data_IF_537651844343
#
_entry.id   IF_537651844343
#
_cell.length_a   1.000
_cell.length_b   1.000
_cell.length_c   1.000
_cell.angle_alpha   90.00
_cell.angle_beta   90.00
_cell.angle_gamma   90.00
#
_symmetry.space_group_name_H-M   'P 1'
#
loop_
_entity.id
_entity.type
_entity.pdbx_description
1 polymer ?
#
# COMPACT_ATOMS: atom_id res chain seq x y z
N UNK A 1 5.77 7.15 0.60
CA UNK A 1 5.19 7.84 -0.22
C UNK A 1 6.57 8.89 -0.57
N UNK A 2 5.61 10.27 0.59
CA UNK A 2 6.94 11.30 0.35
C UNK A 2 7.69 11.31 0.12
N UNK A 3 8.65 10.68 1.11
CA UNK A 3 9.96 10.61 0.89
C UNK A 3 11.04 10.03 -0.21
N UNK A 4 10.27 9.17 -0.83
CA UNK A 4 10.33 8.49 -2.33
C UNK A 4 10.47 9.62 -3.37
N UNK A 5 9.25 10.33 -3.18
CA UNK A 5 8.65 11.47 -4.57
C UNK A 5 9.99 12.11 -4.21
N UNK A 6 10.26 12.80 -2.95
CA UNK A 6 11.52 13.76 -2.72
C UNK A 6 12.81 13.66 -2.85
N UNK A 7 13.12 12.01 -2.96
CA UNK A 7 14.21 11.38 -3.41
C UNK A 7 14.04 11.26 -4.90
N UNK A 8 13.22 11.31 -5.58
CA UNK A 8 13.15 11.13 -7.07
C UNK A 8 13.24 13.16 -7.45
N UNK A 9 12.90 13.67 -6.58
CA UNK A 9 12.54 15.29 -6.94
C UNK A 9 11.24 15.19 -7.95
N UNK A 10 10.16 14.92 -7.53
CA UNK A 10 8.80 14.62 -8.52
C UNK A 10 7.39 14.80 -7.07
N UNK A 11 6.53 15.39 -7.65
CA UNK A 11 5.14 15.20 -6.92
C UNK A 11 4.61 14.09 -7.26
N UNK A 12 3.66 13.90 -6.58
CA UNK A 12 2.36 12.86 -6.70
C UNK A 12 1.67 12.89 -7.72
N UNK A 13 1.69 14.36 -7.98
CA UNK A 13 0.92 15.02 -9.67
C UNK A 13 1.74 14.47 -10.45
N UNK A 14 3.07 14.72 -10.75
CA UNK A 14 3.89 15.00 -12.33
C UNK A 14 3.60 12.77 -11.89
N UNK A 15 3.67 11.97 -11.44
CA UNK A 15 3.35 10.64 -12.08
C UNK A 15 2.53 10.31 -12.20
N UNK A 16 3.04 9.48 -13.70
CA UNK A 16 1.72 9.63 -14.86
C UNK A 16 1.22 7.92 -14.47
N UNK A 17 2.49 7.53 -14.27
CA UNK A 17 1.94 5.88 -14.09
C UNK A 17 1.98 5.21 -12.70
N UNK A 18 1.33 4.69 -12.19
CA UNK A 18 0.81 4.53 -10.96
C UNK A 18 0.58 2.29 -10.92
N UNK A 19 1.29 1.75 -10.08
CA UNK A 19 0.97 0.63 -9.43
C UNK A 19 0.62 0.50 -8.04
N UNK A 20 -0.49 0.05 -7.68
CA UNK A 20 -0.26 0.09 -6.08
C UNK A 20 -0.65 -1.34 -5.82
N UNK A 21 0.13 -1.94 -4.61
CA UNK A 21 -0.50 -3.31 -4.30
C UNK A 21 -1.91 -3.54 -3.72
N UNK A 22 -2.47 -4.58 -3.96
CA UNK A 22 -3.79 -4.58 -3.87
C UNK A 22 -4.47 -6.23 -3.35
N UNK A 23 -3.75 -6.63 -2.91
CA UNK A 23 -4.32 -8.03 -2.35
C UNK A 23 -5.95 -7.57 -1.73
N UNK A 24 -6.50 -6.53 -1.14
CA UNK A 24 -7.74 -6.62 -0.91
C UNK A 24 -7.84 -5.21 -1.42
N UNK A 25 -8.85 -4.37 -1.46
CA UNK A 25 -9.99 -3.22 -1.68
C UNK A 25 -9.52 -2.03 -0.75
N UNK A 26 -9.41 -2.36 0.52
CA UNK A 26 -8.80 -1.59 1.83
C UNK A 26 -7.45 -1.37 1.45
N UNK A 27 -6.27 -2.38 0.73
CA UNK A 27 -5.13 -1.97 0.46
C UNK A 27 -5.24 -0.47 -0.84
N UNK A 28 -5.44 -0.48 -1.65
CA UNK A 28 -5.94 0.36 -2.46
C UNK A 28 -6.53 1.39 -2.00
N UNK A 29 -7.19 1.79 -1.44
CA UNK A 29 -7.68 2.50 -0.34
C UNK A 29 -6.72 3.40 0.49
N UNK A 30 -6.46 2.77 1.13
CA UNK A 30 -5.44 3.17 1.80
C UNK A 30 -4.20 3.78 1.35
N UNK A 31 -3.83 3.25 0.19
CA UNK A 31 -2.82 3.90 -0.37
C UNK A 31 -2.64 4.73 -1.27
N UNK A 32 -4.49 4.99 -1.95
CA UNK A 32 -4.57 6.04 -2.60
C UNK A 32 -4.68 7.27 -2.13
N UNK A 33 -5.17 6.93 -1.01
CA UNK A 33 -6.07 8.22 0.37
C UNK A 33 -4.57 8.49 0.76
N UNK A 34 -3.22 8.01 1.04
CA UNK A 34 -2.12 8.22 1.58
C UNK A 34 -1.01 8.96 1.12
N UNK A 35 -1.44 8.75 -0.53
CA UNK A 35 -0.86 9.10 -1.80
C UNK A 35 -1.52 10.86 -2.17
N UNK A 36 -2.51 10.61 -1.54
CA UNK A 36 -3.33 12.14 -2.54
C UNK A 36 -3.73 11.03 -3.99
N UNK A 37 -4.12 10.22 -3.90
CA UNK A 37 -4.52 9.58 -5.24
C UNK A 37 -6.30 9.92 -5.98
N UNK A 38 -6.96 9.98 -6.30
CA UNK A 38 -8.60 9.81 -6.60
C UNK A 38 -8.88 8.37 -7.17
N UNK A 39 -9.67 7.75 -6.96
CA UNK A 39 -9.96 6.32 -6.51
C UNK A 39 -10.72 5.82 -7.90
N UNK A 40 -10.68 7.05 -9.04
CA UNK A 40 -11.26 6.56 -10.24
C UNK A 40 -10.15 6.67 -11.01
N UNK A 41 -8.74 7.13 -10.77
CA UNK A 41 -7.71 6.77 -11.99
C UNK A 41 -7.26 5.81 -12.20
N UNK A 42 -6.56 5.26 -12.86
CA UNK A 42 -5.61 3.97 -12.96
C UNK A 42 -4.56 3.80 -11.87
N UNK A 43 -5.15 2.71 -11.05
CA UNK A 43 -4.14 3.04 -9.99
C UNK A 43 -3.37 1.28 -10.20
N UNK A 44 -3.73 0.99 -11.11
CA UNK A 44 -2.76 -0.65 -11.47
C UNK A 44 -2.04 -0.41 -12.72
N UNK A 45 -1.61 -1.04 -13.15
CA UNK A 45 -0.72 -1.10 -14.58
C UNK A 45 -1.20 -3.28 -14.77
N UNK A 46 -0.39 -3.74 -14.14
CA UNK A 46 -0.80 -5.15 -14.01
C UNK A 46 -2.00 -6.02 -13.63
N UNK A 47 -2.93 -5.14 -13.08
CA UNK A 47 -4.42 -5.72 -13.33
C UNK A 47 -4.91 -6.01 -11.74
N UNK A 48 -3.70 -6.09 -10.60
CA UNK A 48 -3.97 -6.14 -9.47
C UNK A 48 -4.06 -7.71 -8.96
N UNK A 49 -3.84 -7.76 -7.47
CA UNK A 49 -3.68 -9.34 -6.97
C UNK A 49 -4.95 -10.06 -7.12
N UNK A 50 -6.53 -9.37 -6.98
CA UNK A 50 -7.60 -10.03 -6.88
C UNK A 50 -7.41 -10.59 -8.86
N UNK A 51 -7.24 -10.23 -10.13
CA UNK A 51 -7.28 -10.72 -11.08
C UNK A 51 -6.16 -11.24 -12.18
N UNK A 52 -4.84 -10.46 -12.14
CA UNK A 52 -3.58 -10.54 -12.23
C UNK A 52 -3.25 -11.97 -11.43
N UNK A 53 -3.50 -12.36 -10.44
CA UNK A 53 -2.96 -13.38 -10.03
C UNK A 53 -1.73 -12.76 -8.90
N UNK A 54 -1.17 -13.25 -7.53
CA UNK A 54 0.11 -13.42 -7.01
C UNK A 54 0.32 -14.68 -6.51
N UNK A 55 1.59 -14.42 -7.37
CA UNK A 55 2.98 -15.63 -6.50
C UNK A 55 3.17 -15.49 -5.27
N UNK A 56 2.12 -15.65 -4.46
CA UNK A 56 2.27 -15.44 -3.09
C UNK A 56 2.58 -13.81 -2.43
N UNK A 57 4.13 -14.19 -2.21
CA UNK A 57 4.75 -12.59 -2.09
C UNK A 57 4.84 -11.69 -2.98
N UNK A 58 4.84 -12.15 -4.55
CA UNK A 58 6.01 -11.79 -5.58
C UNK A 58 5.38 -10.85 -6.76
N UNK A 59 4.12 -10.39 -5.78
CA UNK A 59 3.04 -9.24 -7.44
C UNK A 59 3.85 -8.49 -7.19
N UNK A 60 4.44 -7.44 -6.69
CA UNK A 60 5.37 -6.35 -7.11
C UNK A 60 6.63 -6.31 -8.19
N UNK A 61 6.93 -7.44 -8.23
CA UNK A 61 8.68 -7.96 -8.83
C UNK A 61 7.24 -7.63 -10.25
N UNK A 62 6.27 -8.15 -10.64
CA UNK A 62 5.65 -8.17 -11.71
C UNK A 62 4.76 -6.78 -12.32
N UNK A 63 4.58 -5.99 -11.01
CA UNK A 63 4.32 -3.95 -10.75
C UNK A 63 5.44 -3.80 -11.82
N UNK A 64 6.57 -3.82 -10.68
CA UNK A 64 7.69 -3.53 -11.26
C UNK A 64 8.03 -4.00 -13.00
N UNK A 65 7.98 -4.93 -12.95
CA UNK A 65 8.08 -4.97 -14.64
C UNK A 65 7.35 -5.01 -15.77
N UNK A 66 6.23 -4.56 -15.39
CA UNK A 66 4.87 -4.07 -16.43
C UNK A 66 5.24 -2.15 -16.17
N UNK A 67 5.74 -1.80 -15.06
CA UNK A 67 5.42 -0.30 -15.29
C UNK A 67 7.00 -0.19 -16.13
N UNK A 68 8.10 -0.59 -15.87
CA UNK A 68 8.90 -0.33 -16.86
C UNK A 68 8.81 -0.46 -18.33
N UNK A 69 8.36 -1.44 -18.28
CA UNK A 69 7.45 -1.75 -20.29
C UNK A 69 6.59 -0.44 -20.44
N UNK A 70 5.94 0.03 -19.34
CA UNK A 70 5.01 1.33 -19.82
C UNK A 70 6.15 2.50 -20.14
N UNK A 71 7.11 2.09 -19.19
CA UNK A 71 7.89 3.90 -19.52
C UNK A 71 8.78 3.98 -20.32
N UNK A 72 9.26 2.26 -20.86
CA UNK A 72 9.89 2.47 -22.32
C UNK A 72 9.26 2.41 -23.57
N UNK A 73 8.11 2.62 -23.54
CA UNK A 73 6.61 2.97 -24.56
C UNK A 73 6.75 4.53 -24.46
N UNK A 74 6.59 4.73 -23.42
CA UNK A 74 6.47 6.11 -22.92
C UNK A 74 7.84 6.78 -22.18
N UNK A 75 9.09 7.25 -23.40
CA UNK A 75 10.18 8.27 -22.27
C UNK A 75 9.80 9.17 -22.11
N UNK A 76 10.33 9.61 -20.99
CA UNK A 76 10.26 11.23 -19.82
C UNK A 76 9.25 10.70 -19.11
N UNK A 77 7.98 10.31 -18.75
CA UNK A 77 7.21 9.72 -17.78
C UNK A 77 7.56 8.74 -16.54
N UNK A 78 7.39 9.66 -15.40
CA UNK A 78 7.24 9.12 -14.16
C UNK A 78 6.45 8.10 -13.66
N UNK A 79 6.84 6.76 -12.96
CA UNK A 79 6.46 5.62 -12.94
C UNK A 79 6.49 5.65 -11.21
N UNK A 80 5.19 5.37 -10.46
CA UNK A 80 5.29 4.87 -9.01
C UNK A 80 5.12 3.20 -8.90
N UNK A 81 5.69 3.09 -8.35
CA UNK A 81 5.18 1.62 -7.70
C UNK A 81 5.01 1.83 -6.11
N UNK A 82 3.87 0.47 -5.02
CA UNK A 82 3.99 0.81 -4.03
C UNK A 82 3.69 -0.65 -3.74
N UNK A 83 4.48 -1.07 -2.57
CA UNK A 83 4.42 -2.39 -2.45
C UNK A 83 4.08 -2.73 -0.45
N UNK A 84 2.97 -3.54 -0.55
CA UNK A 84 2.31 -3.48 0.84
C UNK A 84 2.72 -5.19 0.95
N UNK A 85 2.96 -4.89 2.55
CA UNK A 85 3.36 -6.37 3.11
C UNK A 85 2.64 -6.67 4.41
N UNK A 86 1.88 -8.01 5.15
CA UNK A 86 1.48 -7.86 6.33
C UNK A 86 0.00 -7.23 6.17
N UNK A 87 -0.35 -7.15 7.05
CA UNK A 87 -2.13 -6.11 7.64
C UNK A 87 -1.29 -4.54 7.35
N UNK A 88 -0.80 -4.19 6.17
CA UNK A 88 -0.50 -2.91 5.86
C UNK A 88 0.64 -2.52 6.96
N UNK A 89 1.18 -3.39 7.51
CA UNK A 89 2.78 -3.00 8.55
C UNK A 89 4.01 -2.96 7.81
N UNK A 90 4.55 -3.25 6.53
CA UNK A 90 5.16 -3.25 5.71
C UNK A 90 5.28 -1.97 4.36
N UNK A 91 6.38 -1.00 4.41
CA UNK A 91 6.21 -0.58 2.84
C UNK A 91 7.29 -0.41 2.21
N UNK A 92 7.04 -0.36 0.60
CA UNK A 92 8.56 -0.34 0.16
C UNK A 92 7.80 0.41 -1.53
N UNK A 93 8.15 1.77 -1.31
CA UNK A 93 8.05 2.74 -2.67
C UNK A 93 9.78 2.95 -3.65
N UNK A 94 8.68 2.47 -5.01
CA UNK A 94 9.63 3.07 -6.21
C UNK A 94 9.62 3.64 -6.73
N UNK A 95 10.13 4.76 -7.74
CA UNK A 95 9.81 5.92 -8.55
C UNK A 95 11.04 5.69 -9.71
N UNK A 96 10.61 5.40 -10.88
CA UNK A 96 11.44 4.82 -12.12
C UNK A 96 10.92 5.77 -13.29
N UNK A 97 11.96 5.97 -13.94
CA UNK A 97 12.03 6.82 -15.30
C UNK A 97 13.11 6.75 -16.06
N UNK A 98 12.84 7.12 -17.57
CA UNK A 98 13.88 6.44 -18.16
C UNK A 98 15.43 7.51 -18.38
N UNK A 99 14.91 8.53 -17.91
CA UNK A 99 15.84 9.69 -17.88
C UNK A 99 16.50 9.21 -16.50
N UNK A 100 18.09 9.53 -16.61
CA UNK A 100 18.76 9.08 -15.66
C UNK A 100 18.74 10.49 -14.66
N UNK A 101 18.84 10.04 -13.15
CA UNK A 101 18.81 11.32 -12.09
C UNK A 101 20.14 12.01 -12.03
N UNK A 102 20.41 13.49 -11.67
CA UNK A 102 21.51 13.58 -11.71
C UNK A 102 21.92 13.92 -10.35
N UNK A 103 21.87 13.10 -9.85
CA UNK A 103 22.55 12.33 -8.55
C UNK A 103 22.79 10.92 -8.18
N UNK A 104 22.43 10.08 -9.27
CA UNK A 104 22.34 8.82 -9.24
C UNK A 104 21.00 7.85 -8.49
N UNK A 105 21.43 6.94 -8.01
CA UNK A 105 20.14 6.09 -7.38
C UNK A 105 20.47 6.83 -5.83
N UNK A 106 19.06 6.20 -5.46
CA UNK A 106 19.11 7.23 -3.78
C UNK A 106 17.88 6.29 -3.49
N UNK A 107 18.36 6.46 -1.74
CA UNK A 107 17.12 5.20 -1.10
C UNK A 107 17.17 5.86 0.32
N UNK A 108 15.66 5.55 0.89
CA UNK A 108 16.10 6.09 2.32
C UNK A 108 15.05 5.25 3.21
N UNK A 109 15.54 4.80 4.28
CA UNK A 109 13.75 4.39 5.79
C UNK A 109 13.77 5.37 6.54
N UNK A 110 12.58 5.42 6.27
CA UNK A 110 12.18 6.69 7.88
C UNK A 110 11.22 5.70 9.32
N UNK A 111 12.31 4.32 9.45
CA UNK A 111 11.16 4.00 10.77
C UNK A 111 11.59 4.56 12.14
N UNK A 112 12.65 5.41 12.31
CA UNK A 112 12.85 6.05 13.34
C UNK A 112 11.90 7.12 13.60
N UNK A 113 11.38 7.57 12.94
CA UNK A 113 10.37 8.71 12.48
C UNK A 113 9.15 7.93 12.36
N UNK A 114 9.02 6.92 12.39
CA UNK A 114 7.34 6.22 12.51
C UNK A 114 7.35 5.75 13.63
N UNK A 115 8.72 4.91 14.25
CA UNK A 115 8.64 4.33 15.52
C UNK A 115 8.10 5.13 16.56
N UNK A 116 8.66 6.65 16.67
CA UNK A 116 8.93 7.95 17.43
C UNK A 116 7.16 8.24 17.46
N UNK A 117 6.43 7.83 16.32
CA UNK A 117 4.75 8.52 16.51
C UNK A 117 4.14 8.01 17.26
N UNK A 118 2.85 8.67 17.98
CA UNK A 118 1.92 8.13 18.99
C UNK A 118 1.75 6.57 19.01
N UNK A 119 1.60 5.31 19.61
CA UNK A 119 0.97 4.45 19.36
C UNK A 119 -0.25 4.25 20.20
N UNK A 120 -1.13 3.26 20.38
CA UNK A 120 -2.31 2.73 21.15
C UNK A 120 -1.23 1.80 22.09
N UNK A 121 -1.59 1.85 23.32
CA UNK A 121 -1.54 0.57 24.17
C UNK A 121 -2.38 -0.39 24.42
N UNK A 122 -2.41 -1.30 24.46
CA UNK A 122 -3.50 -2.17 24.57
C UNK A 122 -3.52 -2.70 25.84
N UNK A 123 -5.29 -2.96 26.43
CA UNK A 123 -5.40 -3.78 27.41
C UNK A 123 -5.04 -4.40 28.01
N UNK A 124 -4.45 -4.65 29.30
CA UNK A 124 -4.17 -6.16 29.41
C UNK A 124 -5.33 -6.99 29.47
N UNK A 125 -5.64 -8.53 29.05
CA UNK A 125 -6.64 -9.44 29.17
C UNK A 125 -7.69 -9.37 30.40
N UNK A 126 -6.53 -8.86 31.95
CA UNK A 126 -7.58 -8.62 33.43
C UNK A 126 -7.76 -7.46 33.01
N UNK A 127 -7.68 -6.12 32.47
CA UNK A 127 -8.54 -5.06 32.47
C UNK A 127 -9.56 -4.56 31.30
N UNK A 128 -9.51 -6.23 30.05
CA UNK A 128 -10.27 -5.73 29.23
C UNK A 128 -11.40 -6.19 29.65
N UNK A 129 -12.22 -5.68 30.50
CA UNK A 129 -13.24 -6.25 31.21
C UNK A 129 -14.69 -5.29 31.38
N UNK A 130 -16.15 -5.53 30.71
CA UNK A 130 -16.65 -4.82 31.18
C UNK A 130 -17.53 -4.14 29.89
N UNK A 131 -18.20 -3.18 29.83
CA UNK A 131 -18.74 -2.30 28.29
C UNK A 131 -17.79 -1.63 27.54
N UNK A 132 -17.66 -2.21 26.38
CA UNK A 132 -16.95 -1.04 25.88
C UNK A 132 -17.94 -0.68 24.37
N UNK A 133 -17.21 -0.07 23.58
CA UNK A 133 -16.99 0.31 22.27
C UNK A 133 -16.64 -0.10 21.10
N UNK A 134 -17.15 -0.36 20.31
CA UNK A 134 -16.65 -1.23 19.05
C UNK A 134 -16.81 -0.63 18.57
N UNK A 135 -15.52 -0.29 17.48
CA UNK A 135 -14.74 0.76 16.73
C UNK A 135 -14.59 -0.23 15.24
N UNK A 136 -14.12 -1.49 15.33
CA UNK A 136 -14.16 -2.50 13.88
C UNK A 136 -14.79 -3.86 14.52
N UNK A 137 -15.26 -4.69 12.81
CA UNK A 137 -15.46 -5.68 13.12
C UNK A 137 -15.28 -6.26 11.82
N UNK A 138 -15.31 -7.84 11.97
CA UNK A 138 -15.77 -9.00 10.84
C UNK A 138 -16.17 -9.77 11.41
N UNK A 139 -16.81 -10.43 10.34
CA UNK A 139 -17.59 -11.80 10.72
C UNK A 139 -17.27 -13.19 9.83
N UNK A 140 -16.87 -13.81 10.49
CA UNK A 140 -16.41 -15.62 9.77
C UNK A 140 -18.09 -16.09 9.82
N UNK A 141 -18.24 -16.53 8.58
CA UNK A 141 -19.51 -17.06 7.70
C UNK A 141 -19.24 -18.72 7.61
N UNK A 142 -19.82 -19.35 7.79
CA UNK A 142 -19.87 -20.99 7.87
C UNK A 142 -19.32 -20.88 5.78
N UNK A 143 -19.41 -22.38 5.30
CA UNK A 143 -19.53 -22.69 4.07
C UNK A 143 -20.77 -22.65 3.58
N UNK A 144 -21.92 -22.16 4.39
CA UNK A 144 -23.48 -21.77 3.60
C UNK A 144 -23.61 -20.29 4.22
N UNK A 145 -22.78 -19.34 4.54
CA UNK A 145 -22.84 -18.05 4.61
C UNK A 145 -23.73 -18.00 5.83
N UNK A 146 -23.60 -18.74 6.85
CA UNK A 146 -23.97 -18.51 8.37
C UNK A 146 -23.04 -17.70 9.35
N UNK A 147 -23.40 -16.58 9.49
CA UNK A 147 -22.62 -16.17 10.46
C UNK A 147 -21.97 -16.67 12.01
N UNK A 148 -20.93 -17.47 12.39
CA UNK A 148 -20.31 -18.41 13.20
C UNK A 148 -19.36 -17.85 14.12
N UNK A 149 -18.57 -16.44 14.16
CA UNK A 149 -17.74 -15.46 14.72
C UNK A 149 -17.65 -14.31 14.62
N UNK A 150 -17.79 -13.70 15.30
CA UNK A 150 -17.43 -12.57 15.78
C UNK A 150 -16.06 -12.15 16.36
N UNK A 151 -15.28 -11.21 15.17
CA UNK A 151 -13.81 -10.41 15.73
C UNK A 151 -14.13 -9.04 15.75
N UNK A 152 -13.75 -8.31 17.09
CA UNK A 152 -13.94 -7.09 17.00
C UNK A 152 -12.52 -6.20 17.97
N UNK A 153 -12.50 -5.10 17.25
CA UNK A 153 -11.53 -3.95 18.16
C UNK A 153 -12.65 -3.20 18.71
N UNK A 154 -12.04 -3.58 19.78
CA UNK A 154 -13.07 -1.98 20.86
C UNK A 154 -12.20 -1.13 21.60
N UNK A 155 -12.62 -0.30 22.03
CA UNK A 155 -12.32 1.05 22.86
C UNK A 155 -12.47 1.04 24.13
#
# INVERSE_FOLDING_TARGET
GRMALDLAGTTIDEVEIVDLYSCFPSAVQLGAQSLGLPLDRQLTRTGGLAFAGGPWNNYVMHAIATVMNDLREQPGTTGLVWANGGYATKHAFGVYRTTPPVGGFQHAYPQDVIDAMPRRELAAPADAAGAATIEAYTVMHSRDGVPETVYAACL
#
